data_IF_561365525098
#
_entry.id   IF_561365525098
#
_cell.length_a   1.000
_cell.length_b   1.000
_cell.length_c   1.000
_cell.angle_alpha   90.00
_cell.angle_beta   90.00
_cell.angle_gamma   90.00
#
_symmetry.space_group_name_H-M   'P 1'
#
loop_
_entity.id
_entity.type
_entity.pdbx_description
1 polymer ?
#
# COMPACT_ATOMS: atom_id res chain seq x y z
N UNK A 1 -11.79 3.73 -10.52
CA UNK A 1 -11.90 2.92 -10.54
C UNK A 1 -10.49 2.45 -9.36
N UNK A 2 -9.28 3.39 -9.47
CA UNK A 2 -8.03 3.12 -8.86
C UNK A 2 -7.99 2.20 -7.34
N UNK A 3 -9.00 1.90 -6.94
CA UNK A 3 -8.42 1.03 -5.69
C UNK A 3 -9.11 -0.24 -5.39
N UNK A 4 -9.88 -0.78 -6.70
CA UNK A 4 -9.68 -2.37 -6.44
C UNK A 4 -8.90 -3.23 -6.79
N UNK A 5 -7.89 -2.76 -7.30
CA UNK A 5 -6.06 -3.38 -7.75
C UNK A 5 -5.99 -3.94 -6.28
N UNK A 6 -6.08 -2.81 -5.42
CA UNK A 6 -5.27 -2.83 -4.26
C UNK A 6 -6.41 -3.65 -3.26
N UNK A 7 -7.52 -3.90 -3.00
CA UNK A 7 -8.01 -4.78 -2.25
C UNK A 7 -8.37 -6.26 -2.89
N UNK A 8 -7.69 -5.93 -3.65
CA UNK A 8 -7.85 -7.61 -4.86
C UNK A 8 -6.04 -7.93 -3.92
N UNK A 9 -5.26 -6.99 -4.26
CA UNK A 9 -3.66 -7.53 -3.81
C UNK A 9 -3.66 -7.85 -2.15
N UNK A 10 -4.33 -6.80 -1.64
CA UNK A 10 -4.30 -6.69 0.17
C UNK A 10 -4.92 -8.10 0.48
N UNK A 11 -6.46 -8.52 -0.56
CA UNK A 11 -6.65 -10.26 -0.01
C UNK A 11 -5.85 -11.33 -0.36
N UNK A 12 -5.42 -11.09 -1.82
CA UNK A 12 -4.26 -12.60 -1.58
C UNK A 12 -3.28 -12.22 -0.84
N UNK A 13 -2.72 -10.68 -0.79
CA UNK A 13 -1.44 -10.94 0.42
C UNK A 13 -1.87 -11.21 2.25
N UNK A 14 -3.20 -11.00 1.99
CA UNK A 14 -3.61 -11.37 3.40
C UNK A 14 -3.79 -12.85 3.56
N UNK A 15 -3.99 -13.68 2.43
CA UNK A 15 -3.75 -15.18 2.69
C UNK A 15 -2.44 -15.83 2.74
N UNK A 16 -1.72 -15.06 2.14
CA UNK A 16 -0.04 -15.46 2.11
C UNK A 16 0.22 -15.66 3.59
N UNK A 17 -0.40 -14.52 4.32
CA UNK A 17 -0.01 -13.93 6.10
C UNK A 17 -0.35 -14.83 6.53
N UNK A 18 -1.36 -15.26 6.25
CA UNK A 18 -1.95 -15.72 7.39
C UNK A 18 -1.79 -17.49 7.20
N UNK A 19 -1.44 -17.84 5.77
CA UNK A 19 -0.44 -19.18 5.54
C UNK A 19 0.94 -19.12 6.29
N UNK A 20 1.61 -18.09 5.94
CA UNK A 20 2.71 -17.58 6.76
C UNK A 20 2.65 -17.74 8.03
N UNK A 21 1.89 -17.36 8.70
CA UNK A 21 1.63 -17.27 10.10
C UNK A 21 1.17 -18.85 10.88
N UNK A 22 0.70 -19.64 10.12
CA UNK A 22 0.02 -20.91 10.34
C UNK A 22 1.33 -22.14 10.31
N UNK A 23 2.17 -21.93 9.11
CA UNK A 23 3.16 -22.45 8.90
C UNK A 23 5.03 -22.39 9.43
N UNK A 24 4.99 -21.35 9.52
CA UNK A 24 5.90 -20.79 10.25
C UNK A 24 5.98 -20.36 11.33
N UNK A 25 5.09 -19.44 11.82
CA UNK A 25 5.18 -18.84 13.43
C UNK A 25 4.09 -19.34 14.37
N UNK A 26 3.16 -20.65 14.24
CA UNK A 26 2.42 -21.22 15.01
C UNK A 26 3.02 -21.55 15.88
N UNK A 27 4.20 -22.43 15.77
CA UNK A 27 5.05 -22.68 17.33
C UNK A 27 6.02 -21.84 18.30
N UNK A 28 6.03 -20.89 17.78
CA UNK A 28 6.78 -19.45 18.52
C UNK A 28 5.75 -18.70 19.16
N UNK A 29 4.30 -18.78 19.25
CA UNK A 29 3.25 -18.32 20.46
C UNK A 29 3.16 -16.51 20.01
N UNK A 30 2.08 -16.11 20.24
CA UNK A 30 1.80 -14.78 19.87
C UNK A 30 2.59 -13.72 20.32
N UNK A 31 3.46 -14.05 21.31
CA UNK A 31 4.61 -13.02 21.80
C UNK A 31 5.64 -13.96 22.07
N UNK A 32 7.06 -14.06 21.19
CA UNK A 32 8.28 -14.48 21.30
C UNK A 32 9.50 -13.95 21.80
N UNK A 33 10.36 -14.47 21.63
CA UNK A 33 11.98 -13.36 21.55
C UNK A 33 12.84 -14.02 20.67
N UNK A 34 14.12 -13.50 20.49
CA UNK A 34 14.97 -14.19 19.98
C UNK A 34 15.22 -15.58 19.89
N UNK A 35 15.44 -16.34 18.78
CA UNK A 35 16.05 -15.59 17.41
C UNK A 35 14.81 -14.97 16.92
N UNK A 36 13.57 -15.60 16.64
CA UNK A 36 13.05 -15.15 16.02
C UNK A 36 11.27 -14.60 16.32
N UNK A 37 10.67 -13.19 16.27
CA UNK A 37 10.05 -12.88 16.40
C UNK A 37 8.20 -13.99 16.48
N UNK A 38 7.54 -13.90 17.31
CA UNK A 38 6.02 -14.79 17.02
C UNK A 38 5.29 -13.64 15.97
N UNK A 39 4.08 -14.63 16.83
CA UNK A 39 2.55 -13.88 15.91
C UNK A 39 2.58 -12.40 16.00
N UNK A 40 3.35 -11.85 16.64
CA UNK A 40 3.00 -10.10 16.68
C UNK A 40 3.07 -9.49 15.46
N UNK A 41 4.31 -10.07 14.81
CA UNK A 41 5.00 -9.67 13.39
C UNK A 41 3.36 -9.68 12.58
N UNK A 42 2.97 -10.87 12.32
CA UNK A 42 2.26 -11.15 11.51
C UNK A 42 0.71 -10.58 11.89
N UNK A 43 0.57 -10.51 13.10
CA UNK A 43 -0.90 -9.86 13.16
C UNK A 43 -0.38 -8.50 12.98
N UNK A 44 0.66 -7.73 13.28
CA UNK A 44 0.96 -6.08 12.38
C UNK A 44 0.35 -6.06 10.95
N UNK A 45 0.92 -7.17 10.35
CA UNK A 45 1.11 -6.97 8.75
C UNK A 45 -0.78 -7.31 8.77
N UNK A 46 -1.22 -8.31 9.21
CA UNK A 46 -2.54 -8.81 8.82
C UNK A 46 -3.38 -7.28 9.39
N UNK A 47 -3.18 -6.62 10.23
CA UNK A 47 -4.06 -5.50 10.57
C UNK A 47 -3.73 -4.40 9.49
N UNK A 48 -2.61 -4.39 9.45
CA UNK A 48 -2.17 -3.52 7.93
C UNK A 48 -3.20 -3.79 6.53
N UNK A 49 -3.28 -5.20 6.28
CA UNK A 49 -3.68 -5.35 5.17
C UNK A 49 -5.16 -5.36 5.43
N UNK A 50 -6.14 -5.47 6.65
CA UNK A 50 -7.36 -5.25 7.05
C UNK A 50 -7.50 -4.08 6.50
N UNK A 51 -6.94 -3.24 7.37
CA UNK A 51 -7.38 -1.62 6.50
C UNK A 51 -7.40 -1.42 5.60
N UNK A 52 -6.40 -1.61 4.52
CA UNK A 52 -6.33 -1.57 3.67
C UNK A 52 -7.54 -2.27 2.63
N UNK A 53 -7.94 -3.36 2.57
CA UNK A 53 -9.36 -4.16 2.85
C UNK A 53 -10.03 -3.50 2.98
N UNK A 54 -10.68 -2.69 4.10
CA UNK A 54 -11.75 -2.11 4.44
C UNK A 54 -11.91 -0.66 3.75
N UNK A 55 -10.76 0.24 4.25
CA UNK A 55 -10.91 1.55 4.15
C UNK A 55 -10.80 1.55 2.26
N UNK A 56 -10.21 0.36 1.95
CA UNK A 56 -9.53 0.84 0.06
C UNK A 56 -8.55 1.47 0.62
N UNK A 57 -7.66 1.92 -1.09
CA UNK A 57 -6.02 3.10 -1.00
C UNK A 57 -7.23 4.62 -0.99
N UNK A 58 -8.34 4.38 -1.19
CA UNK A 58 -9.09 5.80 -1.70
C UNK A 58 -8.64 6.66 -2.66
N UNK A 59 -9.44 7.60 -3.15
CA UNK A 59 -8.20 8.78 -4.14
C UNK A 59 -7.08 8.95 -3.92
N UNK A 60 -6.32 8.54 -2.92
CA UNK A 60 -5.51 8.36 -2.75
C UNK A 60 -4.22 7.91 -3.39
N UNK A 61 -4.36 8.57 -4.96
CA UNK A 61 -3.15 8.98 -5.68
C UNK A 61 -2.06 9.17 -4.86
N UNK A 62 -0.85 8.84 -4.52
CA UNK A 62 0.13 9.27 -3.76
C UNK A 62 0.47 10.86 -4.25
N UNK A 63 0.72 10.67 -5.96
CA UNK A 63 0.81 11.80 -6.87
C UNK A 63 0.26 12.80 -6.54
N UNK A 64 -1.34 13.07 -5.87
CA UNK A 64 -1.93 14.00 -5.77
C UNK A 64 -1.56 14.86 -4.70
N UNK A 65 -1.15 14.24 -3.41
CA UNK A 65 -0.60 14.45 -2.42
C UNK A 65 1.09 14.66 -2.13
N UNK A 66 1.72 14.28 -3.17
CA UNK A 66 3.05 14.39 -3.33
C UNK A 66 3.77 15.80 -4.62
N UNK A 67 2.62 16.01 -4.96
CA UNK A 67 2.65 17.05 -6.54
C UNK A 67 4.12 16.99 -7.00
N UNK A 68 4.17 15.94 -7.61
CA UNK A 68 5.68 15.93 -8.19
C UNK A 68 5.23 16.43 -9.65
N UNK A 69 4.08 17.21 -10.13
CA UNK A 69 4.07 17.58 -11.64
C UNK A 69 4.70 19.45 -11.84
N UNK A 70 5.79 18.92 -12.28
CA UNK A 70 6.55 20.52 -12.66
C UNK A 70 5.59 21.10 -13.08
N UNK A 71 4.80 22.19 -12.64
CA UNK A 71 4.20 23.70 -13.41
C UNK A 71 4.36 23.75 -14.78
N UNK A 72 3.74 23.39 -15.80
CA UNK A 72 3.91 23.85 -17.09
C UNK A 72 3.69 25.64 -17.32
N UNK A 73 5.33 26.25 -16.40
CA UNK A 73 5.20 27.71 -16.47
C UNK A 73 6.17 28.05 -17.60
N UNK A 74 5.67 28.24 -18.72
CA UNK A 74 6.28 29.38 -19.74
C UNK A 74 6.29 28.47 -21.27
N UNK A 75 5.27 28.37 -21.44
CA UNK A 75 5.60 27.95 -23.44
C UNK A 75 3.96 28.67 -23.59
N UNK A 76 3.31 29.22 -23.39
CA UNK A 76 2.20 29.73 -23.99
C UNK A 76 2.39 31.62 -24.16
N UNK A 77 2.94 31.92 -24.57
CA UNK A 77 3.23 33.48 -25.29
C UNK A 77 4.40 33.64 -25.98
N UNK A 78 3.89 33.64 -26.89
CA UNK A 78 4.07 34.34 -28.51
C UNK A 78 3.48 33.75 -29.98
N UNK A 79 2.06 34.19 -30.31
CA UNK A 79 1.73 33.65 -31.90
C UNK A 79 2.20 35.50 -32.40
N UNK A 80 3.01 35.58 -33.20
CA UNK A 80 3.31 36.74 -34.11
C UNK A 80 3.91 36.95 -35.09
N UNK A 81 3.41 35.60 -36.45
CA UNK A 81 3.83 35.82 -37.48
C UNK A 81 2.64 36.54 -38.33
N UNK A 82 2.63 37.64 -38.37
CA UNK A 82 1.79 38.55 -39.28
C UNK A 82 3.03 39.86 -39.98
N UNK A 83 2.85 39.71 -40.95
CA UNK A 83 3.53 40.65 -42.53
C UNK A 83 3.60 41.88 -41.84
#
# INVERSE_FOLDING_TARGET
MVGVFTRIAAMLLGVVVVGAMLYVTADLGIISSEPMPGAERDLAYLAGIVALIVMGPGRLSLDHLLRMEPSEATSERAPAYAT
#
